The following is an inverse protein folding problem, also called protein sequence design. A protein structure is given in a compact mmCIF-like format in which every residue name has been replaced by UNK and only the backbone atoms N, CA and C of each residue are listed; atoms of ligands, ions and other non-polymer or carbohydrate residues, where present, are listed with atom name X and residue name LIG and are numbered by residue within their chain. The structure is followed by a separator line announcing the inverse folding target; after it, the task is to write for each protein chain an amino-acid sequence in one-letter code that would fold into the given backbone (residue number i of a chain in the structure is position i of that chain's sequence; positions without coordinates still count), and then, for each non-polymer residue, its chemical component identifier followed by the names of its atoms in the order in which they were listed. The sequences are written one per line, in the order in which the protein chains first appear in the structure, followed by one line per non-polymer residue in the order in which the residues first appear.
data_IF_989129552780
#
_entry.id   IF_989129552780
#
_cell.length_a   1.000
_cell.length_b   1.000
_cell.length_c   1.000
_cell.angle_alpha   90.00
_cell.angle_beta   90.00
_cell.angle_gamma   90.00
#
_symmetry.space_group_name_H-M   'P 1'
#
loop_
_entity.id
_entity.type
_entity.pdbx_description
1 polymer ?
#
# COMPACT_ATOMS: atom_id res chain seq x y z
N UNK A 1 14.68 -11.60 8.53
CA UNK A 1 14.85 -10.83 7.89
C UNK A 1 14.96 -9.59 8.65
N UNK A 2 13.44 -8.99 8.59
CA UNK A 2 12.99 -7.74 8.72
C UNK A 2 13.51 -6.83 9.66
N UNK A 3 14.17 -7.31 10.87
CA UNK A 3 15.02 -6.63 12.04
C UNK A 3 15.99 -6.19 11.44
N UNK A 4 16.83 -6.73 9.80
CA UNK A 4 18.21 -6.25 9.78
C UNK A 4 17.66 -5.32 8.33
N UNK A 5 16.68 -5.24 7.66
CA UNK A 5 16.40 -4.71 6.77
C UNK A 5 16.26 -3.02 6.93
N UNK A 6 17.04 -2.27 5.68
CA UNK A 6 16.88 -1.23 5.77
C UNK A 6 15.82 -0.29 4.76
N UNK A 7 15.26 -0.97 4.15
CA UNK A 7 13.98 -0.64 3.35
C UNK A 7 12.88 -2.01 3.49
N UNK A 8 11.67 -1.89 4.12
CA UNK A 8 10.60 -2.71 4.17
C UNK A 8 9.57 -2.34 3.14
N UNK A 9 9.09 -3.34 2.92
CA UNK A 9 7.63 -3.07 1.72
C UNK A 9 7.09 -4.20 1.89
N UNK A 10 5.63 -3.40 2.84
CA UNK A 10 4.80 -4.36 3.25
C UNK A 10 3.33 -4.29 2.25
N UNK A 11 3.02 -5.58 1.88
CA UNK A 11 1.58 -5.24 1.13
C UNK A 11 0.71 -4.86 1.78
N UNK A 12 -0.47 -4.21 1.23
CA UNK A 12 -1.77 -3.69 1.62
C UNK A 12 -2.42 -4.83 2.49
N UNK A 13 -2.32 -5.67 1.86
CA UNK A 13 -2.99 -7.24 2.30
C UNK A 13 -2.80 -7.62 3.93
N UNK A 14 -1.55 -7.57 4.23
CA UNK A 14 -1.22 -7.37 5.53
C UNK A 14 -2.19 -7.00 6.32
N UNK A 15 -3.10 -5.61 6.22
CA UNK A 15 -4.43 -5.96 6.83
C UNK A 15 -5.44 -6.21 6.90
N UNK A 16 -5.98 -7.46 5.74
CA UNK A 16 -7.13 -8.47 5.39
C UNK A 16 -6.71 -9.58 6.15
N UNK A 17 -5.70 -9.57 6.26
CA UNK A 17 -5.11 -11.07 6.77
C UNK A 17 -4.31 -11.01 8.14
N UNK A 18 -4.42 -9.65 8.87
CA UNK A 18 -4.50 -9.68 10.37
C UNK A 18 -3.02 -9.95 10.85
N UNK A 19 -2.23 -9.94 9.60
CA UNK A 19 -0.30 -9.64 9.97
C UNK A 19 0.23 -8.61 10.38
N UNK A 20 -0.33 -7.01 10.03
CA UNK A 20 -0.30 -5.94 9.41
C UNK A 20 0.56 -5.48 11.17
N UNK A 21 -0.03 -5.60 12.11
CA UNK A 21 0.73 -5.33 13.43
C UNK A 21 2.17 -5.72 13.50
N UNK A 22 2.27 -6.94 13.78
CA UNK A 22 3.35 -8.14 13.82
C UNK A 22 4.60 -7.76 12.60
N UNK A 23 3.67 -7.26 11.59
CA UNK A 23 5.17 -6.97 10.69
C UNK A 23 5.61 -6.03 10.93
N UNK A 24 4.95 -4.56 11.46
CA UNK A 24 5.32 -3.45 11.61
C UNK A 24 6.05 -3.40 12.85
N UNK A 25 5.81 -3.82 14.15
CA UNK A 25 6.35 -4.40 15.37
C UNK A 25 8.00 -5.32 15.03
N UNK A 26 8.10 -5.55 13.79
CA UNK A 26 9.73 -6.18 13.71
C UNK A 26 9.97 -5.25 12.53
N UNK A 27 9.92 -3.92 12.34
CA UNK A 27 9.96 -2.75 11.43
C UNK A 27 11.22 -1.82 12.51
N UNK A 28 12.88 -1.73 12.08
CA UNK A 28 13.30 -0.78 12.95
C UNK A 28 12.81 0.33 12.72
N UNK A 29 13.23 1.05 13.95
CA UNK A 29 13.32 2.89 13.71
C UNK A 29 13.77 3.56 12.45
N UNK A 30 14.99 2.54 12.35
CA UNK A 30 15.80 3.39 11.12
C UNK A 30 15.86 2.91 9.29
N UNK A 31 14.74 2.20 9.49
CA UNK A 31 14.16 1.56 8.38
C UNK A 31 13.38 2.61 7.55
N UNK A 32 13.26 3.06 6.26
CA UNK A 32 12.24 2.93 5.39
C UNK A 32 11.37 2.33 5.32
N UNK A 33 9.96 2.33 5.82
CA UNK A 33 9.22 1.37 5.97
C UNK A 33 7.69 2.06 5.22
N UNK A 34 7.46 1.30 3.98
CA UNK A 34 6.05 1.40 2.95
C UNK A 34 5.31 0.77 2.91
N UNK A 35 3.80 0.96 3.34
CA UNK A 35 2.94 -0.12 2.98
C UNK A 35 2.46 0.11 1.44
N UNK A 36 2.19 -1.01 0.98
CA UNK A 36 1.95 -0.69 -1.10
C UNK A 36 0.56 -2.03 -1.11
N UNK A 37 0.09 -1.25 -2.86
CA UNK A 37 -0.94 -2.19 -3.15
C UNK A 37 -2.03 -1.44 -3.02
N UNK A 38 -2.91 -2.26 -3.56
CA UNK A 38 -4.31 -1.96 -4.39
C UNK A 38 -5.42 -1.68 -3.07
N UNK A 39 -4.63 -2.67 -1.92
CA UNK A 39 -5.70 -3.37 -0.69
C UNK A 39 -4.97 -2.06 0.07
N UNK A 40 -3.99 -0.97 0.12
CA UNK A 40 -3.96 0.04 1.16
C UNK A 40 -4.98 1.17 1.02
N UNK A 41 -5.37 1.49 1.76
CA UNK A 41 -6.30 2.70 2.24
C UNK A 41 -5.51 4.05 2.24
N UNK A 42 -5.62 4.74 0.80
CA UNK A 42 -4.51 5.92 1.12
C UNK A 42 -4.95 7.25 1.87
N UNK A 43 -4.30 6.86 3.37
CA UNK A 43 -4.85 7.65 4.42
C UNK A 43 -3.23 7.79 5.30
N UNK A 44 -3.25 9.15 6.36
CA UNK A 44 -2.31 9.78 6.53
C UNK A 44 -2.46 8.70 7.93
N UNK A 45 -2.93 8.32 8.21
CA UNK A 45 -2.84 7.46 10.05
C UNK A 45 -2.12 6.35 9.90
N UNK A 46 -1.41 5.69 8.83
CA UNK A 46 0.03 5.36 8.73
C UNK A 46 1.07 5.49 9.32
N UNK A 47 1.10 6.81 9.47
CA UNK A 47 2.55 7.61 9.73
C UNK A 47 2.53 7.42 11.04
N UNK A 48 0.88 7.96 11.81
CA UNK A 48 1.26 6.98 13.36
C UNK A 48 1.76 5.95 13.63
N UNK A 49 1.80 4.96 12.75
CA UNK A 49 1.95 3.33 12.83
C UNK A 49 3.43 3.16 12.55
N UNK A 50 4.70 3.88 12.69
CA UNK A 50 5.92 3.79 11.61
C UNK A 50 5.98 3.38 10.49
N UNK A 51 5.06 3.94 9.70
CA UNK A 51 4.94 3.77 8.31
C UNK A 51 5.81 5.55 7.80
N UNK A 52 6.86 5.29 6.57
CA UNK A 52 6.88 6.43 5.98
C UNK A 52 6.41 6.78 4.20
N UNK A 53 5.87 5.79 4.10
CA UNK A 53 5.44 5.73 2.55
C UNK A 53 4.42 4.91 3.05
N UNK A 54 3.04 5.20 1.67
CA UNK A 54 2.18 4.93 2.01
C UNK A 54 1.44 4.63 0.03
N UNK A 55 1.65 3.58 -0.45
CA UNK A 55 1.41 3.45 -2.06
C UNK A 55 0.45 2.82 -2.19
N UNK A 56 -0.86 3.56 -3.25
CA UNK A 56 -1.82 2.73 -3.07
C UNK A 56 -2.55 3.27 -4.71
N UNK A 57 -3.59 2.56 -4.55
CA UNK A 57 -4.44 2.62 -6.50
C UNK A 57 -5.62 3.79 -5.87
N UNK A 58 -5.68 4.62 -7.12
CA UNK A 58 -7.28 5.55 -6.95
C UNK A 58 -7.43 5.34 -8.19
N UNK A 59 -8.82 4.63 -7.85
CA UNK A 59 -10.09 4.36 -8.92
C UNK A 59 -10.10 5.86 -9.66
N UNK A 60 -10.07 6.14 -10.98
CA UNK A 60 -10.41 7.20 -11.70
C UNK A 60 -11.02 7.40 -12.96
N UNK A 61 -11.82 5.88 -12.71
CA UNK A 61 -13.18 5.42 -13.92
C UNK A 61 -13.51 4.49 -13.55
N UNK A 62 -14.64 4.52 -12.65
CA UNK A 62 -15.52 3.71 -11.56
C UNK A 62 -16.20 2.53 -12.32
N UNK A 63 -16.76 2.84 -13.12
CA UNK A 63 -17.29 1.95 -14.03
C UNK A 63 -16.71 0.86 -14.93
N UNK A 64 -15.69 1.86 -15.26
CA UNK A 64 -14.59 0.92 -16.36
C UNK A 64 -13.70 -0.38 -15.70
N UNK A 65 -13.63 0.74 -14.46
CA UNK A 65 -13.11 -0.43 -13.48
C UNK A 65 -13.40 -1.78 -12.42
N UNK A 66 -15.51 -1.17 -12.32
CA UNK A 66 -15.93 -2.32 -12.00
C UNK A 66 -16.23 -3.43 -13.19
N UNK A 67 -16.63 -2.80 -14.33
CA UNK A 67 -16.99 -4.12 -15.54
C UNK A 67 -15.50 -4.80 -15.43
N UNK A 68 -14.15 -4.67 -15.67
CA UNK A 68 -13.18 -5.40 -16.15
C UNK A 68 -12.53 -6.00 -14.83
N UNK A 69 -12.87 -5.54 -13.28
CA UNK A 69 -12.98 -6.57 -12.32
C UNK A 69 -14.12 -7.88 -12.28
N UNK A 70 -15.29 -7.40 -12.82
CA UNK A 70 -16.20 -8.47 -13.14
C UNK A 70 -15.84 -9.15 -14.03
N UNK A 71 -14.96 -8.99 -14.63
CA UNK A 71 -14.71 -9.99 -15.95
C UNK A 71 -13.21 -11.06 -15.16
N UNK A 72 -12.54 -10.86 -14.14
CA UNK A 72 -11.58 -11.32 -13.72
C UNK A 72 -10.49 -10.60 -13.65
N UNK A 73 -10.04 -9.07 -14.86
CA UNK A 73 -9.01 -8.52 -15.18
C UNK A 73 -8.23 -8.45 -13.91
N UNK A 74 -6.72 -8.63 -14.16
CA UNK A 74 -6.05 -8.21 -12.56
C UNK A 74 -5.26 -7.04 -12.68
N UNK A 75 -4.67 -6.84 -11.95
CA UNK A 75 -4.43 -5.26 -11.53
C UNK A 75 -3.03 -5.06 -12.51
N UNK A 76 -2.27 -6.18 -13.35
CA UNK A 76 -1.39 -5.81 -14.01
C UNK A 76 -2.10 -5.08 -15.65
N UNK A 77 -3.20 -6.09 -15.75
CA UNK A 77 -3.92 -5.22 -17.20
C UNK A 77 -4.95 -4.23 -17.11
N UNK A 78 -5.56 -3.90 -15.45
CA UNK A 78 -6.24 -2.49 -15.21
C UNK A 78 -5.27 -1.60 -15.11
N UNK A 79 -3.58 -1.77 -14.89
CA UNK A 79 -2.85 -0.45 -14.67
C UNK A 79 -3.01 0.01 -16.06
N UNK A 80 -3.12 1.90 -15.77
CA UNK A 80 -2.90 2.54 -17.22
C UNK A 80 -4.51 2.40 -17.45
N UNK A 81 -4.76 1.62 -17.06
CA UNK A 81 -6.80 2.23 -17.39
C UNK A 81 -7.74 2.56 -16.15
N UNK A 82 -8.27 3.41 -16.15
CA UNK A 82 -9.38 3.41 -14.96
C UNK A 82 -8.59 3.99 -13.37
N UNK A 83 -7.28 3.67 -13.63
CA UNK A 83 -6.72 3.93 -12.06
C UNK A 83 -5.29 4.69 -12.40
N UNK A 84 -4.63 4.92 -11.04
CA UNK A 84 -3.87 6.12 -11.18
C UNK A 84 -2.81 5.33 -9.86
N UNK A 85 -2.28 4.79 -9.81
CA UNK A 85 -0.71 4.97 -8.43
C UNK A 85 -0.37 5.37 -7.70
N UNK A 86 -0.89 6.24 -6.49
CA UNK A 86 -0.44 6.93 -5.67
C UNK A 86 0.55 6.46 -4.43
N UNK A 87 1.73 8.00 -4.19
CA UNK A 87 2.18 7.59 -2.94
C UNK A 87 2.27 8.77 -2.23
N UNK A 88 1.78 8.59 -0.98
CA UNK A 88 1.96 9.34 0.11
C UNK A 88 3.19 9.31 0.92
N UNK A 89 3.84 10.49 1.17
CA UNK A 89 5.12 10.42 2.07
C UNK A 89 5.12 11.63 2.93
N UNK A 90 5.13 10.45 4.27
CA UNK A 90 5.18 11.65 5.61
C UNK A 90 6.37 12.64 5.41
N UNK A 91 5.67 13.45 5.81
CA UNK A 91 6.19 15.24 5.57
C UNK A 91 7.12 14.89 7.33
N UNK A 92 8.51 15.20 6.71
CA UNK A 92 9.29 15.87 7.46
C UNK A 92 9.43 17.56 7.93
N UNK A 93 9.13 17.45 9.16
CA UNK A 93 8.97 18.94 9.84
C UNK A 93 10.38 18.86 10.58
#
# INVERSE_FOLDING_TARGET
VIPQADVIAITGTALINGTMEELLDLCPQKSLVMVLGATTPLSPVWFDYGVDLVSGTRVTDPELILHLISEGVVFKQIHGRGVKLLTIQKESY
#
